data_IF_097357001146
#
_entry.id   IF_097357001146
#
_cell.length_a   1.000
_cell.length_b   1.000
_cell.length_c   1.000
_cell.angle_alpha   90.00
_cell.angle_beta   90.00
_cell.angle_gamma   90.00
#
_symmetry.space_group_name_H-M   'P 1'
#
loop_
_entity.id
_entity.type
_entity.pdbx_description
1 polymer ?
#
# COMPACT_ATOMS: atom_id res chain seq x y z
N UNK A 1 38.39 -0.93 -7.90
CA UNK A 1 37.11 0.28 -9.27
C UNK A 1 36.39 0.73 -8.01
N UNK A 2 36.05 2.03 -8.84
CA UNK A 2 35.91 3.15 -7.91
C UNK A 2 34.26 3.00 -7.81
N UNK A 3 33.83 3.51 -6.56
CA UNK A 3 32.18 3.52 -5.80
C UNK A 3 31.41 4.18 -7.42
N UNK A 4 32.00 5.55 -8.15
CA UNK A 4 31.11 6.27 -8.49
C UNK A 4 30.60 5.77 -9.56
N UNK A 5 31.19 4.81 -10.12
CA UNK A 5 30.78 4.09 -11.49
C UNK A 5 29.25 2.91 -10.88
N UNK A 6 29.27 2.79 -10.13
CA UNK A 6 28.56 1.74 -9.90
C UNK A 6 27.04 2.67 -9.20
N UNK A 7 26.86 3.55 -9.18
CA UNK A 7 26.07 4.54 -8.78
C UNK A 7 25.30 5.31 -10.31
N UNK A 8 26.34 5.48 -10.76
CA UNK A 8 26.00 6.16 -12.24
C UNK A 8 25.37 4.95 -13.12
N UNK A 9 25.32 3.82 -13.21
CA UNK A 9 24.71 2.00 -13.51
C UNK A 9 23.67 1.85 -13.11
N UNK A 10 23.43 2.66 -12.05
CA UNK A 10 22.17 2.25 -10.93
C UNK A 10 21.04 3.18 -11.29
N UNK A 11 21.51 4.25 -11.52
CA UNK A 11 20.74 5.80 -12.50
C UNK A 11 19.84 5.53 -13.49
N UNK A 12 20.80 5.37 -14.42
CA UNK A 12 20.35 5.02 -15.82
C UNK A 12 19.96 3.51 -16.13
N UNK A 13 20.00 2.59 -15.09
CA UNK A 13 19.02 1.15 -15.45
C UNK A 13 17.53 1.88 -14.96
N UNK A 14 17.15 2.29 -13.70
CA UNK A 14 16.31 2.72 -13.08
C UNK A 14 15.48 3.79 -14.14
N UNK A 15 16.23 4.67 -14.61
CA UNK A 15 15.45 5.97 -15.95
C UNK A 15 15.04 5.03 -17.12
N UNK A 16 15.64 4.15 -17.67
CA UNK A 16 15.26 3.47 -18.83
C UNK A 16 13.85 2.20 -18.14
N UNK A 17 13.81 1.70 -17.05
CA UNK A 17 12.90 0.64 -16.85
C UNK A 17 11.47 1.64 -16.05
N UNK A 18 11.70 2.77 -15.77
CA UNK A 18 10.57 3.28 -15.27
C UNK A 18 9.55 4.00 -16.84
N UNK A 19 10.15 3.96 -17.92
CA UNK A 19 9.76 4.30 -19.42
C UNK A 19 9.49 2.84 -19.64
N UNK A 20 10.30 1.28 -19.55
CA UNK A 20 9.63 0.30 -20.16
C UNK A 20 8.69 0.00 -19.13
N UNK A 21 8.66 0.12 -18.13
CA UNK A 21 7.21 -0.22 -17.15
C UNK A 21 6.33 0.82 -17.39
N UNK A 22 6.12 2.08 -17.56
CA UNK A 22 4.88 2.54 -17.76
C UNK A 22 4.43 2.41 -19.34
N UNK A 23 5.08 1.64 -20.16
CA UNK A 23 4.40 0.97 -21.22
C UNK A 23 4.03 -0.59 -21.05
N UNK A 24 4.69 -1.46 -20.31
CA UNK A 24 4.00 -2.39 -19.59
C UNK A 24 2.48 -2.12 -19.32
N UNK A 25 2.42 -1.20 -18.00
CA UNK A 25 1.43 -0.89 -17.53
C UNK A 25 0.02 -0.01 -18.81
N UNK A 26 0.61 0.00 -19.68
CA UNK A 26 -0.21 0.79 -21.17
C UNK A 26 -0.37 -0.37 -21.54
N UNK A 27 -0.08 -1.42 -21.80
CA UNK A 27 -0.16 -3.18 -22.48
C UNK A 27 -1.11 -3.60 -21.65
N UNK A 28 -1.30 -4.14 -20.68
CA UNK A 28 -1.46 -4.79 -19.50
C UNK A 28 -3.29 -4.66 -18.91
N UNK A 29 -3.69 -3.67 -18.91
CA UNK A 29 -4.86 -3.08 -18.90
C UNK A 29 -6.55 -3.74 -19.00
N UNK A 30 -6.17 -5.02 -20.10
CA UNK A 30 -7.12 -5.58 -20.43
C UNK A 30 -7.49 -6.98 -20.58
N UNK A 31 -6.73 -7.93 -19.33
CA UNK A 31 -6.68 -9.45 -19.32
C UNK A 31 -5.74 -10.25 -18.07
N UNK A 32 -6.03 -9.47 -16.82
CA UNK A 32 -4.57 -9.94 -15.74
C UNK A 32 -5.89 -10.39 -14.77
N UNK A 33 -5.86 -12.20 -14.18
CA UNK A 33 -6.25 -12.04 -12.84
C UNK A 33 -5.20 -11.45 -11.66
N UNK A 34 -6.15 -11.46 -10.88
CA UNK A 34 -5.35 -10.98 -9.21
C UNK A 34 -4.24 -11.47 -8.60
N UNK A 35 -3.96 -13.09 -9.36
CA UNK A 35 -2.73 -13.29 -8.32
C UNK A 35 -1.71 -12.70 -9.47
N UNK A 36 -1.96 -12.68 -10.64
CA UNK A 36 -0.55 -11.39 -11.26
C UNK A 36 -0.15 -10.34 -11.32
N UNK A 37 -1.34 -10.17 -10.79
CA UNK A 37 -1.28 -8.16 -10.07
C UNK A 37 -0.66 -8.20 -8.64
N UNK A 38 -0.70 -8.83 -8.26
CA UNK A 38 -0.38 -9.32 -6.79
C UNK A 38 1.41 -9.45 -6.85
N UNK A 39 1.73 -10.48 -7.87
CA UNK A 39 2.68 -10.69 -8.31
C UNK A 39 3.41 -9.48 -8.42
N UNK A 40 3.04 -9.28 -9.85
CA UNK A 40 3.34 -7.48 -10.73
C UNK A 40 4.31 -6.72 -9.37
N UNK A 41 3.07 -5.97 -8.38
CA UNK A 41 3.37 -4.85 -7.00
C UNK A 41 4.88 -5.25 -6.55
N UNK A 42 4.74 -6.66 -5.99
CA UNK A 42 5.78 -7.51 -5.50
C UNK A 42 7.04 -7.13 -6.32
N UNK A 43 7.25 -7.59 -7.53
CA UNK A 43 8.53 -7.26 -8.29
C UNK A 43 8.96 -5.72 -8.02
N UNK A 44 7.33 -5.13 -8.40
CA UNK A 44 7.99 -3.61 -8.65
C UNK A 44 8.36 -3.27 -7.06
N UNK A 45 8.04 -3.50 -6.13
CA UNK A 45 8.86 -2.78 -4.79
C UNK A 45 10.30 -3.91 -4.50
N UNK A 46 10.64 -4.87 -4.56
CA UNK A 46 11.62 -5.45 -5.36
C UNK A 46 12.66 -4.39 -6.05
N UNK A 47 12.44 -3.94 -7.64
CA UNK A 47 12.71 -3.16 -7.83
C UNK A 47 12.96 -2.12 -7.85
N UNK A 48 11.89 -1.33 -7.40
CA UNK A 48 12.08 0.44 -7.04
C UNK A 48 12.47 0.80 -5.15
N UNK A 49 12.52 -0.42 -4.76
CA UNK A 49 13.04 -0.22 -3.38
C UNK A 49 14.30 -0.97 -2.84
N UNK A 50 14.44 -1.95 -3.71
CA UNK A 50 15.38 -3.24 -3.70
C UNK A 50 15.32 -3.43 -2.25
N UNK A 51 13.68 -3.80 -1.86
CA UNK A 51 13.36 -4.53 -0.67
C UNK A 51 12.27 -5.60 -0.72
N UNK A 52 12.45 -6.84 0.21
CA UNK A 52 11.02 -7.40 0.18
C UNK A 52 9.85 -7.12 0.89
N UNK A 53 8.60 -7.87 0.53
CA UNK A 53 7.39 -7.89 2.07
C UNK A 53 7.72 -8.36 2.70
N UNK A 54 7.73 -7.44 4.31
CA UNK A 54 7.60 -7.91 5.26
C UNK A 54 6.73 -9.17 5.86
N UNK A 55 5.24 -9.48 4.88
CA UNK A 55 4.69 -10.84 5.52
C UNK A 55 5.66 -12.07 4.67
N UNK A 56 6.57 -11.98 4.26
CA UNK A 56 7.61 -13.32 3.05
C UNK A 56 7.98 -13.86 4.72
N UNK A 57 8.46 -12.95 5.79
CA UNK A 57 9.24 -13.78 6.59
C UNK A 57 8.55 -13.72 7.97
N UNK A 58 6.88 -13.03 8.18
CA UNK A 58 6.33 -12.68 9.45
C UNK A 58 6.11 -13.95 10.18
N UNK A 59 6.78 -15.32 9.87
CA UNK A 59 6.79 -16.30 10.88
C UNK A 59 8.07 -17.08 10.90
N UNK A 60 9.52 -15.93 10.51
CA UNK A 60 10.88 -16.44 10.93
C UNK A 60 10.94 -15.76 12.15
N UNK A 61 11.51 -16.58 13.01
CA UNK A 61 12.14 -16.19 14.19
C UNK A 61 13.29 -15.62 14.14
N UNK A 62 14.15 -15.98 13.58
CA UNK A 62 15.56 -16.11 13.04
C UNK A 62 16.13 -15.50 11.65
N UNK A 63 16.99 -14.84 11.74
CA UNK A 63 17.54 -14.23 10.71
C UNK A 63 17.85 -15.16 9.28
N UNK A 64 18.61 -16.28 10.10
CA UNK A 64 18.53 -17.47 9.19
C UNK A 64 17.45 -18.71 8.78
N UNK A 65 16.19 -17.94 9.28
CA UNK A 65 14.92 -18.36 8.95
C UNK A 65 14.15 -17.36 7.49
N UNK A 66 14.03 -15.97 8.46
CA UNK A 66 14.23 -15.22 7.20
C UNK A 66 14.37 -15.06 5.94
N UNK A 67 16.02 -15.10 6.14
CA UNK A 67 16.87 -15.66 4.94
C UNK A 67 16.26 -16.58 4.25
N UNK A 68 16.09 -17.68 4.75
CA UNK A 68 15.52 -19.30 3.88
C UNK A 68 14.14 -18.57 3.40
N UNK A 69 13.28 -18.05 3.93
CA UNK A 69 11.80 -17.43 3.44
C UNK A 69 12.04 -16.62 2.30
N UNK A 70 13.15 -15.50 2.80
CA UNK A 70 13.31 -14.58 1.00
C UNK A 70 13.67 -15.30 -0.22
N UNK A 71 14.65 -16.72 0.07
CA UNK A 71 15.18 -17.13 -0.83
C UNK A 71 14.25 -18.30 -1.33
N UNK A 72 13.11 -18.42 -0.97
CA UNK A 72 11.69 -19.54 -1.48
C UNK A 72 10.93 -18.47 -1.95
N UNK A 73 10.30 -17.46 -1.15
CA UNK A 73 9.71 -16.59 -2.25
C UNK A 73 10.19 -16.30 -3.69
N UNK A 74 11.59 -15.60 -3.58
CA UNK A 74 12.19 -15.60 -4.69
C UNK A 74 12.07 -15.94 -6.02
N UNK A 75 12.28 -17.63 -5.16
CA UNK A 75 11.89 -18.65 -6.25
C UNK A 75 11.12 -18.58 -6.80
N UNK A 76 9.84 -18.68 -5.91
CA UNK A 76 8.64 -18.68 -6.59
C UNK A 76 8.12 -17.58 -7.73
N UNK A 77 8.66 -16.37 -7.12
CA UNK A 77 8.63 -15.27 -8.64
C UNK A 77 9.35 -15.68 -9.14
N UNK A 78 10.68 -16.07 -9.55
CA UNK A 78 11.17 -16.78 -10.55
C UNK A 78 10.15 -17.73 -11.86
N UNK A 79 10.05 -18.38 -11.09
CA UNK A 79 8.71 -19.73 -11.40
C UNK A 79 7.67 -18.72 -12.12
N UNK A 80 7.16 -18.07 -11.28
CA UNK A 80 5.85 -17.09 -11.93
C UNK A 80 6.21 -16.24 -13.28
N UNK A 81 7.25 -15.72 -13.28
CA UNK A 81 7.71 -14.70 -14.46
C UNK A 81 7.95 -15.35 -14.99
N UNK A 82 8.78 -16.35 -15.12
CA UNK A 82 8.96 -17.28 -16.41
C UNK A 82 8.06 -18.21 -16.92
N UNK A 83 7.04 -18.49 -16.14
CA UNK A 83 5.42 -19.02 -16.79
C UNK A 83 4.54 -18.07 -17.00
N UNK A 84 4.54 -17.15 -16.50
CA UNK A 84 3.58 -15.97 -17.29
C UNK A 84 3.52 -15.23 -18.38
N UNK A 85 2.25 -15.34 -18.61
CA UNK A 85 2.39 -14.61 -20.27
C UNK A 85 2.33 -13.14 -19.97
N UNK A 86 2.48 -12.67 -19.23
CA UNK A 86 2.45 -11.44 -18.98
C UNK A 86 3.70 -10.36 -18.79
N UNK A 87 4.62 -11.42 -19.00
CA UNK A 87 5.93 -11.11 -18.79
C UNK A 87 7.12 -11.77 -20.02
N UNK A 88 5.72 -11.94 -21.17
CA UNK A 88 6.25 -12.68 -22.68
C UNK A 88 7.01 -11.74 -23.49
N UNK A 89 7.26 -10.56 -23.24
CA UNK A 89 7.93 -9.41 -24.25
C UNK A 89 9.34 -9.61 -23.55
N UNK A 90 10.83 -10.29 -24.53
CA UNK A 90 11.48 -11.11 -24.17
C UNK A 90 12.55 -10.12 -22.85
N UNK A 91 12.76 -8.94 -23.44
CA UNK A 91 13.58 -7.85 -22.17
C UNK A 91 12.59 -7.36 -21.37
N UNK A 92 11.45 -7.36 -21.10
CA UNK A 92 10.69 -7.18 -19.29
C UNK A 92 11.11 -8.20 -19.09
N UNK A 93 10.97 -9.63 -19.39
CA UNK A 93 11.73 -10.68 -18.29
C UNK A 93 12.67 -10.78 -18.12
N UNK A 94 13.47 -10.53 -18.94
CA UNK A 94 15.11 -10.48 -18.32
C UNK A 94 15.54 -9.62 -17.70
N UNK A 95 15.20 -8.50 -17.47
CA UNK A 95 15.35 -7.22 -16.75
C UNK A 95 14.62 -7.83 -15.38
N UNK A 96 13.44 -8.14 -15.06
CA UNK A 96 12.75 -8.75 -13.97
C UNK A 96 13.61 -9.72 -13.38
N UNK A 97 13.92 -11.04 -14.33
CA UNK A 97 15.15 -11.87 -13.59
C UNK A 97 16.41 -11.40 -13.33
N UNK A 98 17.01 -10.22 -14.02
CA UNK A 98 17.93 -9.62 -13.53
C UNK A 98 18.17 -8.90 -12.24
N UNK A 99 16.32 -8.21 -12.04
CA UNK A 99 16.70 -7.71 -10.33
C UNK A 99 16.19 -8.49 -9.80
N UNK A 100 15.40 -9.76 -9.62
CA UNK A 100 15.61 -10.77 -8.45
C UNK A 100 16.51 -11.45 -8.17
N UNK A 101 17.74 -11.67 -9.71
CA UNK A 101 18.78 -12.16 -9.06
C UNK A 101 19.91 -11.29 -8.11
N UNK A 102 19.83 -9.96 -8.86
CA UNK A 102 20.42 -9.12 -8.13
C UNK A 102 19.89 -9.01 -6.02
N UNK A 103 18.95 -9.08 -6.10
CA UNK A 103 18.04 -9.11 -4.87
C UNK A 103 18.53 -10.28 -3.83
N UNK A 104 18.70 -11.17 -4.90
CA UNK A 104 19.01 -13.09 -4.45
C UNK A 104 20.56 -12.80 -3.47
N UNK A 105 21.33 -12.10 -4.60
CA UNK A 105 22.80 -12.21 -3.93
C UNK A 105 22.91 -11.33 -2.75
N UNK A 106 22.12 -10.04 -2.28
CA UNK A 106 22.44 -9.21 -1.76
C UNK A 106 21.17 -9.92 -0.20
N UNK A 107 20.57 -10.89 -0.65
CA UNK A 107 19.95 -11.56 0.43
C UNK A 107 21.57 -12.56 1.76
N UNK A 108 22.61 -13.05 0.69
CA UNK A 108 23.37 -13.24 1.21
C UNK A 108 24.43 -12.76 2.08
N UNK A 109 24.91 -11.32 1.69
CA UNK A 109 25.45 -10.36 2.09
C UNK A 109 25.12 -9.31 3.17
N UNK A 110 23.76 -8.52 2.85
CA UNK A 110 22.95 -7.85 3.57
C UNK A 110 22.64 -8.34 5.21
N UNK A 111 22.36 -7.10 5.71
CA UNK A 111 21.37 -7.94 7.22
C UNK A 111 20.16 -7.67 6.55
N UNK A 112 19.23 -8.60 7.22
CA UNK A 112 17.95 -8.94 7.04
C UNK A 112 16.92 -7.67 6.62
N UNK A 113 17.23 -6.48 8.25
CA UNK A 113 16.09 -5.64 8.05
C UNK A 113 16.92 -4.11 6.95
N UNK A 114 17.78 -4.65 6.09
CA UNK A 114 17.92 -4.11 5.36
C UNK A 114 17.30 -4.42 3.45
N UNK A 115 17.13 -5.41 4.11
CA UNK A 115 15.89 -6.35 3.13
C UNK A 115 14.59 -6.34 2.42
N UNK A 116 14.07 -5.71 4.14
CA UNK A 116 12.38 -5.90 4.05
C UNK A 116 11.99 -4.36 3.97
N UNK A 117 10.70 -4.21 3.34
CA UNK A 117 9.97 -3.04 3.21
C UNK A 117 8.65 -3.47 3.96
N UNK A 118 7.73 -2.25 3.32
CA UNK A 118 6.22 -2.58 3.94
C UNK A 118 5.77 -3.51 2.63
N UNK A 119 4.77 -3.89 2.70
CA UNK A 119 3.97 -4.92 1.98
C UNK A 119 3.09 -4.55 0.92
N UNK A 120 3.74 -4.93 -0.05
CA UNK A 120 2.91 -4.50 -1.36
C UNK A 120 1.56 -4.98 -1.68
N UNK A 121 1.01 -5.81 -0.61
CA UNK A 121 -0.32 -5.87 -0.61
C UNK A 121 -1.42 -4.66 0.24
N UNK A 122 -0.75 -4.16 1.04
CA UNK A 122 -0.93 -2.96 1.72
C UNK A 122 -1.46 -2.24 0.21
N UNK A 123 -2.55 -1.57 -0.15
CA UNK A 123 -3.02 -0.75 -0.99
C UNK A 123 -2.17 0.42 -0.59
N UNK A 124 -2.01 1.66 -1.28
CA UNK A 124 -1.35 2.77 -0.63
C UNK A 124 -2.56 3.46 0.27
N UNK A 125 -3.55 2.87 -0.28
CA UNK A 125 -4.60 4.11 0.50
C UNK A 125 -4.78 3.10 1.87
N UNK A 126 -4.59 4.13 2.95
CA UNK A 126 -4.77 3.67 4.45
C UNK A 126 -6.48 4.00 4.89
N UNK A 127 -6.75 2.92 5.62
CA UNK A 127 -8.41 3.85 5.90
C UNK A 127 -7.91 3.57 7.75
N UNK A 128 -8.84 5.25 7.99
CA UNK A 128 -8.78 5.63 9.59
C UNK A 128 -9.76 6.12 9.60
N UNK A 129 -10.59 5.19 11.31
CA UNK A 129 -11.50 5.07 11.29
C UNK A 129 -12.02 6.00 12.38
N UNK A 130 -12.52 7.15 12.79
CA UNK A 130 -12.71 7.79 13.93
C UNK A 130 -13.48 7.27 15.01
N UNK A 131 -13.42 7.38 16.26
CA UNK A 131 -14.27 6.51 17.53
C UNK A 131 -15.29 6.32 17.24
N UNK A 132 -16.32 7.82 16.64
CA UNK A 132 -17.68 7.02 16.36
C UNK A 132 -18.27 6.70 15.46
N UNK A 133 -17.12 6.62 14.16
CA UNK A 133 -17.87 5.84 13.24
C UNK A 133 -17.40 4.32 13.43
N UNK A 134 -16.25 4.05 14.18
CA UNK A 134 -16.30 2.66 15.14
C UNK A 134 -16.95 2.48 15.98
N UNK A 135 -17.61 3.15 16.50
CA UNK A 135 -18.66 2.61 17.71
C UNK A 135 -20.24 2.69 16.90
N UNK A 136 -20.35 3.24 15.89
CA UNK A 136 -21.41 3.06 14.74
C UNK A 136 -21.50 1.89 14.04
N UNK A 137 -20.12 1.50 13.09
CA UNK A 137 -19.43 0.16 12.75
C UNK A 137 -19.93 -1.44 13.76
N UNK A 138 -19.17 -0.74 15.24
CA UNK A 138 -19.92 -2.35 16.14
C UNK A 138 -20.89 -2.51 16.32
N UNK A 139 -22.65 -1.44 15.89
CA UNK A 139 -23.66 -1.57 16.10
C UNK A 139 -24.39 -1.98 14.55
N UNK A 140 -24.00 -1.09 13.76
CA UNK A 140 -24.48 -2.11 11.97
C UNK A 140 -23.45 -2.91 11.80
N UNK A 141 -24.44 -3.85 11.25
CA UNK A 141 -23.60 -5.14 10.73
C UNK A 141 -23.42 -5.53 9.30
N UNK A 142 -23.87 -4.03 7.94
CA UNK A 142 -23.84 -3.95 7.02
C UNK A 142 -22.52 -3.01 7.10
N UNK A 143 -21.80 -2.00 8.24
CA UNK A 143 -20.80 -1.11 8.01
C UNK A 143 -19.94 -2.07 8.78
N UNK A 144 -19.98 -3.25 9.17
CA UNK A 144 -18.68 -4.31 9.58
C UNK A 144 -18.89 -5.13 8.70
N UNK A 145 -19.43 -5.30 8.26
CA UNK A 145 -19.23 -6.51 6.64
C UNK A 145 -18.57 -5.42 5.65
N UNK A 146 -18.48 -4.27 5.55
CA UNK A 146 -17.93 -3.39 4.43
C UNK A 146 -16.43 -3.18 5.13
N UNK A 147 -16.27 -3.01 6.38
CA UNK A 147 -14.49 -2.48 6.81
C UNK A 147 -14.17 -3.80 6.78
N UNK A 148 -14.87 -5.33 7.23
CA UNK A 148 -14.16 -6.22 6.94
C UNK A 148 -13.44 -6.98 5.17
N UNK A 149 -14.64 -6.71 4.85
CA UNK A 149 -14.19 -6.35 2.84
C UNK A 149 -13.16 -5.42 2.30
N UNK A 150 -13.14 -4.30 2.62
CA UNK A 150 -11.56 -3.54 2.89
C UNK A 150 -10.45 -4.03 3.49
N UNK A 151 -10.43 -4.52 4.89
CA UNK A 151 -9.30 -5.67 5.55
C UNK A 151 -8.93 -6.70 3.99
N UNK A 152 -10.05 -7.36 3.66
CA UNK A 152 -10.19 -8.44 3.19
C UNK A 152 -9.33 -7.93 1.90
N UNK A 153 -9.64 -7.33 1.34
CA UNK A 153 -8.61 -6.28 -0.34
C UNK A 153 -7.81 -5.93 -0.50
N UNK A 154 -7.10 -6.14 1.05
CA UNK A 154 -5.62 -5.47 1.20
C UNK A 154 -5.46 -4.14 1.72
N UNK A 155 -6.62 -3.27 2.33
CA UNK A 155 -6.09 -2.22 2.83
C UNK A 155 -6.29 -2.33 3.99
N UNK A 156 -4.93 -1.53 4.90
CA UNK A 156 -4.85 -1.25 5.95
C UNK A 156 -6.09 -0.26 6.85
N UNK A 157 -6.66 -0.54 7.90
CA UNK A 157 -7.45 -0.52 8.58
C UNK A 157 -7.23 0.04 9.96
N UNK A 158 -6.89 1.63 10.48
CA UNK A 158 -6.53 1.77 11.21
C UNK A 158 -7.75 2.24 12.29
N UNK A 159 -7.82 2.21 13.67
CA UNK A 159 -9.32 2.74 14.36
C UNK A 159 -8.36 3.21 15.64
N UNK A 160 -9.14 4.55 15.49
CA UNK A 160 -8.20 5.87 16.50
C UNK A 160 -8.98 4.93 17.46
N UNK A 161 -8.60 5.42 19.10
CA UNK A 161 -9.20 4.92 20.09
C UNK A 161 -9.98 6.60 20.85
N UNK A 162 -10.94 6.47 21.55
CA UNK A 162 -11.73 7.45 22.12
C UNK A 162 -10.95 7.84 23.51
N UNK A 163 -9.88 6.76 23.96
CA UNK A 163 -9.39 6.92 25.31
C UNK A 163 -7.81 7.64 25.37
N UNK A 164 -7.51 8.02 23.98
CA UNK A 164 -6.22 8.44 23.75
C UNK A 164 -6.40 10.19 23.79
N UNK A 165 -5.56 10.98 24.20
CA UNK A 165 -5.85 12.04 24.76
C UNK A 165 -5.87 13.34 23.27
N UNK A 166 -4.82 12.23 22.41
CA UNK A 166 -4.53 13.15 21.24
C UNK A 166 -4.48 11.61 19.91
N UNK A 167 -5.57 11.34 19.96
CA UNK A 167 -5.46 10.15 18.56
C UNK A 167 -4.89 10.25 17.09
N UNK A 168 -4.75 11.59 16.90
CA UNK A 168 -4.55 12.11 15.55
C UNK A 168 -3.01 12.31 15.42
N UNK A 169 -2.96 12.79 16.68
CA UNK A 169 -1.31 13.23 16.98
C UNK A 169 -0.21 11.38 16.81
N UNK A 170 -1.23 10.54 17.49
CA UNK A 170 -0.54 9.10 17.70
C UNK A 170 -0.86 8.37 16.53
N UNK A 171 -1.68 8.61 15.53
CA UNK A 171 -1.83 8.13 14.19
C UNK A 171 -0.82 8.63 13.50
N UNK A 172 -0.60 9.93 13.16
CA UNK A 172 0.24 10.88 12.37
C UNK A 172 1.96 10.32 12.53
N UNK A 173 1.81 9.85 13.76
CA UNK A 173 3.43 9.58 14.79
C UNK A 173 3.74 7.96 13.59
N UNK A 174 2.48 7.41 14.12
CA UNK A 174 2.62 5.68 13.31
C UNK A 174 2.71 5.63 11.94
N UNK A 175 2.08 6.63 11.32
CA UNK A 175 2.05 6.47 9.74
C UNK A 175 3.51 7.52 9.44
N UNK A 176 3.84 8.16 9.98
CA UNK A 176 5.34 8.48 9.83
C UNK A 176 6.65 7.35 9.93
N UNK A 177 6.38 7.18 11.45
CA UNK A 177 7.24 5.69 11.25
C UNK A 177 6.89 4.92 10.42
N UNK A 178 5.79 4.29 8.91
CA UNK A 178 6.25 3.73 8.20
C UNK A 178 5.84 3.98 7.00
N UNK A 179 6.78 5.47 6.69
CA UNK A 179 7.14 5.95 5.67
C UNK A 179 5.93 6.58 4.49
N UNK A 180 4.41 6.33 5.13
CA UNK A 180 3.17 6.55 4.45
C UNK A 180 3.17 8.06 4.53
N UNK A 181 2.89 8.18 3.01
CA UNK A 181 1.88 9.75 2.29
C UNK A 181 1.00 10.45 2.76
N UNK A 182 0.42 10.93 3.33
CA UNK A 182 -0.55 12.04 4.05
C UNK A 182 -1.91 11.69 3.05
N UNK A 183 -1.43 11.32 1.65
CA UNK A 183 -1.99 11.74 0.28
C UNK A 183 -2.81 10.69 -0.46
N UNK A 184 -2.07 9.19 0.74
CA UNK A 184 -2.92 7.80 0.39
C UNK A 184 -3.13 7.67 1.56
N UNK A 185 -4.14 9.16 2.45
CA UNK A 185 -4.56 7.88 3.31
C UNK A 185 -5.77 8.57 3.38
N UNK A 186 -6.97 7.86 4.18
CA UNK A 186 -8.67 8.30 3.61
C UNK A 186 -8.96 8.44 5.41
N UNK A 187 -9.15 9.62 5.83
CA UNK A 187 -9.81 9.59 7.51
C UNK A 187 -11.60 9.44 7.52
N UNK A 188 -11.98 9.04 7.39
CA UNK A 188 -13.33 8.75 8.08
C UNK A 188 -14.12 8.99 9.53
N UNK A 189 -14.43 10.19 9.43
CA UNK A 189 -14.90 11.14 11.09
C UNK A 189 -16.08 11.24 10.39
N UNK A 190 -17.28 11.38 11.60
CA UNK A 190 -18.03 11.94 11.79
C UNK A 190 -18.33 13.28 11.77
N UNK A 191 -19.70 13.89 10.98
CA UNK A 191 -19.71 15.00 10.95
C UNK A 191 -19.57 15.72 12.36
N UNK A 192 -18.78 16.83 11.92
CA UNK A 192 -18.62 18.04 13.43
C UNK A 192 -17.65 17.67 14.79
N UNK A 193 -17.01 16.37 14.09
CA UNK A 193 -16.05 15.97 14.76
C UNK A 193 -14.45 16.67 14.20
N UNK A 194 -13.96 17.49 14.98
CA UNK A 194 -12.40 18.14 15.24
C UNK A 194 -11.77 17.88 14.46
N UNK A 195 -11.56 16.27 14.18
CA UNK A 195 -10.61 15.75 13.26
C UNK A 195 -10.31 15.89 11.89
N UNK A 196 -11.52 16.21 11.53
CA UNK A 196 -11.68 16.29 9.66
C UNK A 196 -10.44 17.18 9.54
N UNK A 197 -11.07 19.00 10.07
CA UNK A 197 -9.61 19.64 9.60
C UNK A 197 -8.59 19.91 10.03
N UNK A 198 -7.96 18.64 11.20
CA UNK A 198 -6.78 18.38 11.64
C UNK A 198 -6.67 17.63 10.59
N UNK A 199 -7.06 16.62 10.19
CA UNK A 199 -6.63 15.72 8.84
C UNK A 199 -5.89 16.46 7.33
N UNK A 200 -7.15 17.54 7.21
CA UNK A 200 -6.66 18.31 6.10
C UNK A 200 -5.67 19.19 5.78
N UNK A 201 -5.86 19.68 7.20
CA UNK A 201 -4.39 20.55 7.34
C UNK A 201 -2.72 19.91 7.72
N UNK A 202 -3.01 18.11 7.68
CA UNK A 202 -1.92 17.76 7.67
C UNK A 202 -1.59 16.87 6.01
N UNK A 203 -2.82 17.14 5.21
CA UNK A 203 -2.90 16.74 3.80
C UNK A 203 -3.40 15.01 3.64
N UNK A 204 -4.44 14.59 4.44
CA UNK A 204 -5.16 13.52 4.51
C UNK A 204 -6.57 13.53 3.23
N UNK A 205 -7.12 13.27 2.60
CA UNK A 205 -8.39 12.78 2.41
C UNK A 205 -9.02 12.74 3.23
N UNK A 206 -10.49 13.28 3.21
CA UNK A 206 -11.54 12.82 4.07
C UNK A 206 -12.89 12.64 3.81
N UNK A 207 -13.26 12.15 4.35
CA UNK A 207 -14.45 11.79 4.44
C UNK A 207 -15.91 11.95 5.72
N UNK A 208 -17.04 12.66 5.67
CA UNK A 208 -17.26 13.04 6.36
C UNK A 208 -18.29 12.26 6.64
N UNK A 209 -18.78 11.06 7.22
CA UNK A 209 -19.92 10.48 7.55
C UNK A 209 -20.99 10.96 8.58
N UNK A 210 -21.76 11.30 7.60
CA UNK A 210 -23.05 11.96 7.89
C UNK A 210 -24.17 10.99 8.22
N UNK A 211 -25.14 11.12 8.73
CA UNK A 211 -26.51 10.61 9.70
C UNK A 211 -27.33 11.89 9.24
N UNK A 212 -28.79 11.32 8.76
CA UNK A 212 -29.44 11.93 8.65
C UNK A 212 -30.27 12.67 9.94
N UNK A 213 -29.96 14.02 9.71
CA UNK A 213 -29.88 15.08 11.27
C UNK A 213 -28.83 15.96 11.04
N UNK A 214 -27.51 15.67 10.73
CA UNK A 214 -26.43 16.72 10.45
C UNK A 214 -26.74 18.13 9.65
N UNK A 215 -25.85 19.16 10.46
CA UNK A 215 -25.96 20.42 9.47
C UNK A 215 -25.46 20.87 8.49
N UNK A 216 -25.58 21.25 7.83
CA UNK A 216 -25.03 21.88 6.26
C UNK A 216 -23.25 22.16 6.86
N UNK A 217 -23.54 23.09 8.14
CA UNK A 217 -22.07 23.65 8.33
C UNK A 217 -21.01 22.96 8.97
N UNK A 218 -21.86 21.39 9.23
CA UNK A 218 -20.69 20.10 9.64
C UNK A 218 -20.22 19.49 8.80
N UNK A 219 -20.49 19.57 7.73
CA UNK A 219 -19.96 18.59 6.81
C UNK A 219 -19.13 19.46 5.93
N UNK A 220 -19.39 21.24 5.46
CA UNK A 220 -18.09 21.99 4.39
C UNK A 220 -17.09 21.30 4.68
N UNK A 221 -16.29 21.18 5.94
CA UNK A 221 -14.72 20.82 6.35
C UNK A 221 -14.61 19.49 5.41
N UNK A 222 -15.28 18.74 5.27
CA UNK A 222 -15.12 17.79 4.33
C UNK A 222 -14.83 17.59 2.76
N UNK A 223 -13.50 16.68 2.49
CA UNK A 223 -13.73 16.59 1.48
C UNK A 223 -14.57 15.85 0.04
N UNK A 224 -15.32 14.70 0.60
CA UNK A 224 -16.42 14.09 0.64
C UNK A 224 -17.38 13.78 1.76
N UNK A 225 -18.66 13.36 1.36
CA UNK A 225 -19.71 13.42 2.21
C UNK A 225 -20.38 11.68 2.15
N UNK A 226 -20.25 10.76 2.63
CA UNK A 226 -20.54 9.24 3.14
C UNK A 226 -22.06 9.13 3.62
N UNK A 227 -23.35 8.61 3.66
CA UNK A 227 -24.24 8.30 3.98
C UNK A 227 -23.96 6.86 4.32
N UNK A 228 -23.27 6.15 4.09
CA UNK A 228 -23.16 4.68 4.09
C UNK A 228 -21.55 4.25 3.89
N UNK A 229 -21.51 2.91 4.26
CA UNK A 229 -19.90 2.74 4.43
C UNK A 229 -19.75 1.95 3.40
N UNK A 230 -20.58 1.27 2.01
CA UNK A 230 -20.49 1.44 1.22
C UNK A 230 -19.67 2.49 0.13
N UNK A 231 -20.32 3.83 -0.19
CA UNK A 231 -19.86 4.68 -0.08
C UNK A 231 -18.51 4.88 0.35
N UNK A 232 -17.56 5.00 1.30
CA UNK A 232 -16.76 5.08 1.95
C UNK A 232 -15.42 4.37 1.44
N UNK A 233 -16.28 2.63 0.71
CA UNK A 233 -15.20 1.89 0.32
C UNK A 233 -14.89 1.99 -1.21
N UNK A 234 -16.00 2.57 -1.73
CA UNK A 234 -16.01 3.31 -2.98
C UNK A 234 -15.15 4.21 -3.50
N UNK A 235 -15.07 5.01 -2.83
CA UNK A 235 -13.80 6.03 -2.22
C UNK A 235 -12.25 5.59 -2.15
N UNK A 236 -12.53 4.57 -1.07
CA UNK A 236 -11.42 4.07 -1.07
C UNK A 236 -10.44 3.90 -1.90
N UNK A 237 -11.17 2.86 -2.78
CA UNK A 237 -10.75 2.02 -4.18
C UNK A 237 -10.93 3.46 -5.34
N UNK A 238 -11.47 3.96 -5.30
CA UNK A 238 -11.24 5.89 -6.78
C UNK A 238 -10.04 5.96 -6.46
N UNK A 239 -9.54 6.92 -4.90
CA UNK A 239 -8.41 6.99 -4.53
C UNK A 239 -7.01 6.46 -5.54
N UNK A 240 -7.40 4.62 -5.21
CA UNK A 240 -6.47 3.97 -5.60
C UNK A 240 -6.20 4.26 -7.56
N UNK A 241 -7.30 4.35 -8.05
CA UNK A 241 -7.02 4.16 -9.16
C UNK A 241 -6.56 5.58 -9.90
N UNK A 242 -6.75 6.91 -9.21
CA UNK A 242 -6.20 8.27 -9.53
C UNK A 242 -4.71 8.31 -9.47
N UNK A 243 -4.28 7.23 -8.80
CA UNK A 243 -2.70 7.60 -8.70
C UNK A 243 -1.98 6.30 -9.97
N UNK A 244 -2.79 5.76 -10.81
CA UNK A 244 -2.13 4.84 -11.96
C UNK A 244 -2.80 5.54 -13.17
N UNK A 245 -3.10 6.98 -13.29
CA UNK A 245 -3.54 7.87 -14.35
C UNK A 245 -2.44 8.54 -14.30
#
# INVERSE_FOLDING_TARGET
MSFPAMLVGFSLVSIGFTIGFFVLSRLIGQAVGASTLRTQRTIQQIYESGRAPERWIARADTDEDRRKALQKELRRIESEVRASPAFAEEGVREEILEAVSAFKRRISTDPVSELIGPDPALRSTVLVVSPDVEAFTRRDHGARSAIRTVERDGYRVFRLSAYERNPFQSLVSDLNGEHHRPVDTLLVARAGESLIPQANQAGFATVCFSSSGDTASSLEDADRIATDMAQVVAYVREMESIELD
#
